data_IF_554235611675
#
_entry.id   IF_554235611675
#
_cell.length_a   1.000
_cell.length_b   1.000
_cell.length_c   1.000
_cell.angle_alpha   90.00
_cell.angle_beta   90.00
_cell.angle_gamma   90.00
#
_symmetry.space_group_name_H-M   'P 1'
#
loop_
_entity.id
_entity.type
_entity.pdbx_description
1 polymer ?
#
# COMPACT_ATOMS: atom_id res chain seq x y z
N UNK A 1 -40.83 -12.36 -20.45
CA UNK A 1 -39.46 -12.49 -20.12
C UNK A 1 -39.42 -13.17 -18.52
N UNK A 2 -39.23 -14.33 -18.78
CA UNK A 2 -39.07 -15.85 -18.03
C UNK A 2 -38.41 -15.58 -16.45
N UNK A 3 -38.88 -15.98 -15.83
CA UNK A 3 -39.09 -16.15 -14.34
C UNK A 3 -37.45 -16.29 -13.70
N UNK A 4 -36.21 -17.32 -14.96
CA UNK A 4 -35.60 -17.74 -14.51
C UNK A 4 -34.31 -16.65 -15.20
N UNK A 5 -34.15 -15.34 -15.89
CA UNK A 5 -33.53 -14.87 -16.34
C UNK A 5 -33.38 -13.67 -15.12
N UNK A 6 -34.30 -13.18 -14.26
CA UNK A 6 -34.84 -12.17 -13.01
C UNK A 6 -33.99 -12.92 -12.01
N UNK A 7 -34.00 -14.19 -11.72
CA UNK A 7 -33.18 -14.70 -10.79
C UNK A 7 -31.55 -15.12 -11.15
N UNK A 8 -31.44 -15.03 -12.50
CA UNK A 8 -29.53 -14.98 -12.73
C UNK A 8 -29.36 -13.61 -12.18
N UNK A 9 -30.18 -12.49 -12.90
CA UNK A 9 -29.74 -11.21 -12.76
C UNK A 9 -29.54 -10.47 -10.77
N UNK A 10 -30.56 -11.20 -10.49
CA UNK A 10 -30.82 -10.98 -8.72
C UNK A 10 -28.91 -11.33 -8.39
N UNK A 11 -29.07 -12.77 -8.86
CA UNK A 11 -28.06 -12.96 -8.27
C UNK A 11 -26.29 -13.21 -8.80
N UNK A 12 -26.18 -12.53 -9.92
CA UNK A 12 -25.29 -11.21 -10.35
C UNK A 12 -25.07 -10.14 -9.49
N UNK A 13 -26.21 -9.17 -9.15
CA UNK A 13 -26.02 -8.01 -8.89
C UNK A 13 -25.53 -8.49 -7.23
N UNK A 14 -26.49 -9.37 -6.28
CA UNK A 14 -25.61 -9.81 -5.18
C UNK A 14 -23.93 -9.82 -5.13
N UNK A 15 -23.14 -10.74 -6.12
CA UNK A 15 -21.96 -11.33 -6.10
C UNK A 15 -21.16 -10.14 -6.39
N UNK A 16 -21.78 -9.14 -7.67
CA UNK A 16 -21.19 -8.00 -7.64
C UNK A 16 -20.75 -7.17 -6.12
N UNK A 17 -22.44 -7.06 -5.59
CA UNK A 17 -22.30 -6.65 -4.22
C UNK A 17 -21.49 -6.67 -3.56
N UNK A 18 -21.29 -8.29 -3.17
CA UNK A 18 -20.34 -9.22 -2.01
C UNK A 18 -18.84 -8.21 -2.27
N UNK A 19 -18.76 -8.62 -3.74
CA UNK A 19 -17.11 -8.06 -4.52
C UNK A 19 -16.79 -6.58 -3.73
N UNK A 20 -18.15 -5.72 -3.68
CA UNK A 20 -17.49 -4.45 -3.83
C UNK A 20 -17.13 -4.09 -2.07
N UNK A 21 -17.92 -4.73 -1.81
CA UNK A 21 -17.68 -5.10 -0.20
C UNK A 21 -16.15 -5.70 0.32
N UNK A 22 -16.10 -7.09 -0.09
CA UNK A 22 -14.60 -7.68 0.32
C UNK A 22 -13.47 -6.16 -0.41
N UNK A 23 -13.58 -5.67 -1.24
CA UNK A 23 -12.36 -4.19 -2.00
C UNK A 23 -12.44 -3.82 -1.09
N UNK A 24 -13.68 -3.06 -0.41
CA UNK A 24 -13.62 -2.00 0.44
C UNK A 24 -13.06 -2.27 2.05
N UNK A 25 -13.36 -3.47 2.10
CA UNK A 25 -12.60 -4.22 3.37
C UNK A 25 -11.20 -4.63 3.39
N UNK A 26 -10.46 -5.06 2.05
CA UNK A 26 -9.16 -5.27 1.69
C UNK A 26 -8.51 -4.45 1.50
N UNK A 27 -8.80 -2.62 1.26
CA UNK A 27 -8.15 -1.58 1.34
C UNK A 27 -8.36 -0.76 2.61
N UNK A 28 -8.88 -1.69 3.63
CA UNK A 28 -9.52 -1.04 5.05
C UNK A 28 -10.11 0.25 5.24
N UNK A 29 -11.10 0.28 4.19
CA UNK A 29 -12.43 1.40 4.17
C UNK A 29 -13.03 1.19 5.25
N UNK A 30 -14.10 2.18 5.58
CA UNK A 30 -15.39 2.03 5.94
C UNK A 30 -16.36 2.46 4.64
N UNK A 31 -17.88 2.03 4.76
CA UNK A 31 -18.50 2.45 3.81
C UNK A 31 -18.49 4.13 4.06
N UNK A 32 -18.29 4.41 5.01
CA UNK A 32 -18.20 6.43 5.25
C UNK A 32 -16.76 6.89 4.44
N UNK A 33 -15.98 6.45 4.28
CA UNK A 33 -14.61 6.05 3.73
C UNK A 33 -14.99 6.26 2.07
N UNK A 34 -15.67 5.52 1.75
CA UNK A 34 -16.19 5.12 0.28
C UNK A 34 -16.89 6.56 0.04
N UNK A 35 -18.24 6.66 0.68
CA UNK A 35 -18.65 7.58 0.37
C UNK A 35 -18.42 8.74 0.68
N UNK A 36 -17.36 9.50 1.23
CA UNK A 36 -16.86 10.71 1.04
C UNK A 36 -15.59 10.75 0.31
N UNK A 37 -15.09 9.63 -0.36
CA UNK A 37 -14.19 9.67 -1.66
C UNK A 37 -15.19 9.59 -3.09
N UNK A 38 -16.40 8.84 -3.03
CA UNK A 38 -17.09 8.67 -4.33
C UNK A 38 -18.02 9.81 -4.41
N UNK A 39 -18.32 10.51 -3.34
CA UNK A 39 -19.26 11.60 -3.23
C UNK A 39 -20.68 11.20 -3.48
N UNK A 40 -20.91 9.53 -3.91
CA UNK A 40 -22.28 8.69 -3.43
C UNK A 40 -22.76 8.30 -1.76
N UNK A 41 -23.87 8.81 -1.64
CA UNK A 41 -24.63 8.54 -0.76
C UNK A 41 -24.35 7.76 0.11
N UNK A 42 -24.30 7.09 1.51
CA UNK A 42 -24.31 6.15 2.69
C UNK A 42 -25.06 4.90 2.64
N UNK A 43 -26.08 5.13 1.81
CA UNK A 43 -27.63 4.14 1.82
C UNK A 43 -27.40 3.65 0.67
N UNK A 44 -26.92 4.15 -0.16
CA UNK A 44 -26.32 3.97 -1.75
C UNK A 44 -25.28 2.72 -1.68
N UNK A 45 -24.42 2.94 -1.41
CA UNK A 45 -23.28 1.91 -0.94
C UNK A 45 -23.83 0.89 -0.38
N UNK A 46 -24.69 1.17 0.77
CA UNK A 46 -25.04 -0.04 1.67
C UNK A 46 -25.84 -1.27 0.61
N UNK A 47 -26.58 -0.26 0.04
CA UNK A 47 -27.48 -1.08 -0.86
C UNK A 47 -26.83 -1.98 -2.25
N UNK A 48 -25.54 -1.43 -2.60
CA UNK A 48 -25.26 -1.54 -3.45
C UNK A 48 -24.27 -3.31 -2.75
N UNK A 49 -23.56 -3.13 -1.54
CA UNK A 49 -22.51 -4.26 -1.46
C UNK A 49 -23.98 -5.29 -0.86
N UNK A 50 -24.90 -4.85 -0.28
CA UNK A 50 -26.02 -6.17 -0.12
C UNK A 50 -26.79 -6.61 -1.66
N UNK A 51 -26.63 -6.34 -2.69
CA UNK A 51 -26.96 -5.91 -3.65
C UNK A 51 -28.41 -6.03 -3.97
N UNK A 52 -28.81 -5.01 -3.28
CA UNK A 52 -30.16 -4.64 -3.51
C UNK A 52 -30.08 -3.60 -4.51
N UNK A 53 -29.30 -2.69 -5.01
CA UNK A 53 -29.41 -1.75 -6.13
C UNK A 53 -28.08 -2.69 -7.10
N UNK A 54 -28.26 -2.33 -8.10
CA UNK A 54 -27.14 -2.27 -9.23
C UNK A 54 -26.83 -0.84 -9.43
N UNK A 55 -25.46 -0.71 -9.80
CA UNK A 55 -25.04 0.40 -10.22
C UNK A 55 -24.64 0.73 -11.63
N UNK A 56 -25.41 2.20 -12.19
CA UNK A 56 -25.36 2.02 -13.72
C UNK A 56 -23.67 2.44 -14.25
N UNK A 57 -23.19 1.87 -15.03
CA UNK A 57 -22.06 2.04 -15.51
C UNK A 57 -21.03 3.30 -15.69
N UNK A 58 -22.18 4.18 -15.39
CA UNK A 58 -21.23 5.92 -15.62
C UNK A 58 -21.00 6.16 -14.14
N UNK A 59 -21.27 5.72 -13.08
CA UNK A 59 -20.55 5.93 -11.47
C UNK A 59 -20.22 4.76 -11.26
N UNK A 60 -19.48 3.95 -12.11
CA UNK A 60 -18.57 2.73 -12.14
C UNK A 60 -17.34 3.84 -11.79
N UNK A 61 -16.63 4.43 -12.09
CA UNK A 61 -15.53 5.57 -11.95
C UNK A 61 -15.79 6.25 -10.73
N UNK A 62 -16.31 6.58 -10.27
CA UNK A 62 -16.75 7.24 -9.04
C UNK A 62 -16.95 6.34 -8.03
N UNK A 63 -17.14 5.37 -7.99
CA UNK A 63 -16.99 4.40 -7.08
C UNK A 63 -15.49 3.67 -7.30
N UNK A 64 -14.86 3.42 -8.38
CA UNK A 64 -13.71 3.04 -8.28
C UNK A 64 -12.57 4.23 -7.41
N UNK A 65 -12.63 5.25 -7.70
CA UNK A 65 -12.12 6.16 -7.05
C UNK A 65 -12.96 6.14 -5.45
N UNK A 66 -13.97 5.85 -5.18
CA UNK A 66 -13.76 6.04 -3.74
C UNK A 66 -13.28 4.74 -2.80
N UNK A 67 -13.41 3.80 -3.69
CA UNK A 67 -12.64 2.41 -2.97
C UNK A 67 -11.39 1.97 -3.14
N UNK A 68 -10.47 3.41 -3.98
CA UNK A 68 -9.07 3.41 -4.37
C UNK A 68 -8.76 1.84 -4.70
N UNK A 69 -9.32 1.95 -5.95
CA UNK A 69 -9.09 0.41 -7.06
C UNK A 69 -8.81 0.83 -8.14
N UNK A 70 -8.45 -0.09 -9.38
CA UNK A 70 -8.92 0.06 -10.72
C UNK A 70 -9.97 -0.18 -11.19
N UNK A 71 -10.73 0.04 -11.57
CA UNK A 71 -12.00 -0.09 -12.29
C UNK A 71 -11.82 -1.37 -12.84
N UNK A 72 -10.19 -2.01 -13.38
CA UNK A 72 -10.28 -3.84 -13.81
C UNK A 72 -10.70 -4.21 -12.45
N UNK A 73 -9.79 -3.88 -11.93
CA UNK A 73 -10.44 -4.84 -10.43
C UNK A 73 -11.42 -4.56 -10.04
N UNK A 74 -12.54 -4.43 -10.15
CA UNK A 74 -14.18 -4.40 -9.98
C UNK A 74 -14.14 -5.46 -10.87
N UNK A 75 -13.89 -6.08 -12.06
CA UNK A 75 -14.29 -6.62 -12.90
C UNK A 75 -13.75 -7.89 -13.46
N UNK A 76 -12.19 -8.35 -12.69
CA UNK A 76 -11.31 -9.53 -12.55
C UNK A 76 -12.42 -10.26 -11.75
N UNK A 77 -13.35 -11.23 -12.07
CA UNK A 77 -13.61 -12.10 -11.77
C UNK A 77 -12.76 -13.18 -10.81
N UNK A 78 -12.87 -13.68 -9.64
CA UNK A 78 -12.26 -14.83 -9.74
C UNK A 78 -12.19 -15.80 -10.57
N UNK A 79 -11.44 -16.27 -11.22
CA UNK A 79 -12.54 -16.58 -13.19
C UNK A 79 -12.92 -17.83 -12.91
N UNK A 80 -14.40 -17.83 -12.85
CA UNK A 80 -15.14 -18.74 -12.71
C UNK A 80 -14.69 -19.56 -14.08
N UNK A 81 -14.61 -20.49 -14.97
CA UNK A 81 -14.00 -20.95 -15.78
C UNK A 81 -12.86 -20.52 -16.13
N UNK A 82 -11.39 -21.05 -15.66
CA UNK A 82 -9.93 -21.30 -16.22
C UNK A 82 -9.86 -22.67 -15.34
N UNK A 83 -9.32 -23.56 -16.32
CA UNK A 83 -8.62 -24.76 -15.99
C UNK A 83 -7.79 -25.36 -14.69
N UNK A 84 -8.35 -26.68 -13.98
CA UNK A 84 -8.25 -26.56 -12.61
C UNK A 84 -6.40 -26.46 -12.06
N UNK A 85 -5.73 -26.41 -12.90
CA UNK A 85 -4.36 -26.24 -12.73
C UNK A 85 -3.55 -25.42 -13.06
N UNK A 86 -4.28 -24.27 -13.28
CA UNK A 86 -3.34 -22.93 -13.42
C UNK A 86 -3.36 -22.23 -12.22
N UNK A 87 -1.94 -21.92 -11.43
CA UNK A 87 -2.16 -21.17 -9.77
C UNK A 87 -2.48 -19.82 -10.23
N UNK A 88 -3.39 -19.16 -9.41
CA UNK A 88 -4.32 -18.01 -9.02
C UNK A 88 -3.17 -17.29 -9.58
N UNK A 89 -3.80 -16.64 -10.65
CA UNK A 89 -2.67 -15.40 -11.45
C UNK A 89 -2.58 -14.49 -10.56
N UNK A 90 -2.00 -13.95 -10.25
CA UNK A 90 -1.52 -12.92 -9.15
C UNK A 90 -2.10 -11.38 -9.74
N UNK A 91 -3.06 -10.68 -9.41
CA UNK A 91 -3.62 -9.11 -9.38
C UNK A 91 -2.18 -8.25 -10.30
N UNK A 92 -2.51 -7.93 -11.54
CA UNK A 92 -1.50 -7.02 -12.52
C UNK A 92 -0.43 -6.41 -11.82
N UNK A 93 -0.54 -5.57 -10.79
CA UNK A 93 -0.40 -4.85 -10.60
C UNK A 93 1.25 -5.39 -9.11
N UNK A 94 0.99 -6.82 -9.71
CA UNK A 94 2.13 -7.84 -8.94
C UNK A 94 3.24 -7.59 -9.81
N UNK A 95 2.33 -8.20 -11.34
CA UNK A 95 3.63 -7.84 -12.08
C UNK A 95 4.71 -7.36 -12.07
N UNK A 96 4.55 -5.69 -11.74
CA UNK A 96 5.55 -4.43 -12.01
C UNK A 96 6.01 -4.96 -10.75
N UNK A 97 5.54 -5.08 -9.51
CA UNK A 97 6.47 -5.33 -7.92
C UNK A 97 7.64 -6.79 -8.40
N UNK A 98 6.82 -7.75 -9.13
CA UNK A 98 8.29 -9.00 -9.26
C UNK A 98 8.94 -8.20 -10.49
N UNK A 99 8.50 -7.50 -11.57
CA UNK A 99 9.69 -7.03 -12.07
C UNK A 99 10.91 -6.18 -11.22
N UNK A 100 10.41 -4.89 -10.77
CA UNK A 100 11.47 -3.67 -10.82
C UNK A 100 11.93 -4.77 -9.39
N UNK A 101 11.02 -5.88 -8.54
CA UNK A 101 12.13 -6.18 -7.37
C UNK A 101 13.45 -7.23 -8.27
N UNK A 102 13.16 -8.32 -9.22
CA UNK A 102 14.08 -8.54 -9.76
C UNK A 102 15.44 -8.15 -10.52
N UNK A 103 14.58 -6.64 -11.31
CA UNK A 103 15.77 -5.77 -11.43
C UNK A 103 16.79 -5.30 -10.36
N UNK A 104 16.40 -4.88 -8.97
CA UNK A 104 17.04 -4.69 -8.25
C UNK A 104 17.72 -5.63 -7.37
N UNK A 105 17.40 -6.90 -7.68
CA UNK A 105 18.32 -8.35 -7.48
C UNK A 105 19.38 -8.40 -8.43
N UNK A 106 19.15 -8.38 -9.48
CA UNK A 106 20.00 -8.54 -10.17
C UNK A 106 21.13 -7.05 -10.21
N UNK A 107 20.56 -6.15 -9.41
CA UNK A 107 21.61 -5.26 -9.85
C UNK A 107 21.77 -4.22 -10.86
N UNK A 108 20.70 -4.57 -11.46
CA UNK A 108 20.15 -3.56 -12.87
C UNK A 108 19.88 -2.41 -12.71
N UNK A 109 18.98 -2.21 -11.44
CA UNK A 109 18.71 -0.97 -10.66
C UNK A 109 19.57 -0.88 -9.22
N UNK A 110 20.72 0.33 -9.56
CA UNK A 110 21.40 -0.34 -8.11
C UNK A 110 20.73 0.82 -7.15
N UNK A 111 21.15 0.84 -5.56
CA UNK A 111 20.76 1.64 -4.96
C UNK A 111 20.89 3.18 -4.97
N UNK A 112 19.93 4.09 -4.56
CA UNK A 112 20.19 5.45 -5.27
C UNK A 112 19.51 5.82 -6.83
N UNK A 113 19.34 4.66 -7.57
CA UNK A 113 18.55 4.92 -8.80
C UNK A 113 17.67 5.21 -9.03
N UNK A 114 17.03 6.53 -10.13
CA UNK A 114 15.62 6.39 -9.76
C UNK A 114 14.84 5.48 -10.69
N UNK A 115 13.46 5.49 -10.45
CA UNK A 115 12.34 4.38 -11.12
C UNK A 115 12.03 6.11 -11.56
N UNK A 116 10.86 5.59 -12.68
CA UNK A 116 10.26 6.43 -13.89
C UNK A 116 9.32 6.73 -12.19
N UNK A 117 9.43 8.25 -13.09
CA UNK A 117 7.77 8.37 -12.28
C UNK A 117 6.26 7.61 -12.52
N UNK A 118 5.23 7.98 -11.48
CA UNK A 118 4.15 7.21 -11.53
C UNK A 118 3.63 7.30 -13.44
N UNK A 119 3.38 8.67 -14.04
CA UNK A 119 2.70 8.73 -15.53
C UNK A 119 3.43 8.08 -16.50
N UNK A 120 4.84 8.24 -16.01
CA UNK A 120 5.36 7.08 -17.21
C UNK A 120 5.36 6.03 -16.96
N UNK A 121 5.28 5.49 -15.55
CA UNK A 121 4.93 4.14 -15.34
C UNK A 121 3.57 3.66 -15.88
N UNK A 122 2.50 4.63 -15.96
CA UNK A 122 1.32 4.14 -16.11
C UNK A 122 1.46 4.17 -17.89
N UNK A 123 2.24 4.84 -18.18
CA UNK A 123 2.05 4.59 -20.00
C UNK A 123 2.85 3.81 -20.50
N UNK A 124 4.19 3.58 -19.88
CA UNK A 124 5.00 1.85 -20.48
C UNK A 124 4.38 0.89 -20.08
N UNK A 125 3.58 0.41 -18.98
CA UNK A 125 3.45 -1.00 -18.40
C UNK A 125 1.72 -0.35 -18.59
N UNK A 126 0.91 0.24 -18.96
CA UNK A 126 -0.64 0.13 -19.27
C UNK A 126 -1.11 -0.04 -18.40
N UNK A 127 -1.13 0.37 -17.05
CA UNK A 127 -1.19 0.29 -15.50
C UNK A 127 -2.14 1.96 -15.36
N UNK A 128 -3.20 1.42 -14.56
CA UNK A 128 -3.66 2.71 -14.04
C UNK A 128 -3.29 3.57 -13.21
N UNK A 129 -3.00 4.72 -12.87
CA UNK A 129 -2.07 5.12 -11.90
C UNK A 129 -2.70 4.86 -10.01
N UNK A 130 -3.70 3.83 -10.08
CA UNK A 130 -4.26 2.92 -8.99
C UNK A 130 -3.09 1.88 -8.91
N UNK A 131 -2.77 1.14 -10.07
CA UNK A 131 -2.07 -0.41 -9.94
C UNK A 131 -0.94 0.20 -9.74
N UNK A 132 -0.35 1.34 -10.38
CA UNK A 132 1.11 2.05 -10.07
C UNK A 132 1.16 2.13 -8.56
N UNK A 133 -0.04 3.48 -8.36
CA UNK A 133 0.78 3.25 -6.84
C UNK A 133 0.58 2.17 -5.98
N UNK A 134 0.09 1.56 -5.75
CA UNK A 134 -0.57 0.31 -5.18
C UNK A 134 0.87 -0.68 -5.19
N UNK A 135 1.57 -1.12 -6.14
CA UNK A 135 2.98 -1.47 -6.67
C UNK A 135 4.17 -1.00 -5.75
N UNK A 136 4.03 0.33 -6.19
CA UNK A 136 5.08 1.37 -5.43
C UNK A 136 4.74 1.19 -4.20
N UNK A 137 3.54 1.36 -3.09
CA UNK A 137 3.10 1.20 -2.10
C UNK A 137 4.03 -0.19 -1.61
N UNK A 138 3.39 -1.32 -1.78
CA UNK A 138 4.29 -2.74 -2.00
C UNK A 138 5.59 -2.66 -1.83
N UNK A 139 6.23 -1.86 -2.80
CA UNK A 139 7.78 -2.00 -3.22
C UNK A 139 8.60 -1.36 -1.75
N UNK A 140 7.71 0.22 -1.66
CA UNK A 140 8.28 0.56 -0.13
C UNK A 140 8.04 -0.05 0.99
N UNK A 141 6.81 -1.09 1.43
CA UNK A 141 6.35 -1.71 2.63
C UNK A 141 7.75 -2.85 2.25
N UNK A 142 8.61 -3.18 1.59
CA UNK A 142 9.13 -4.11 1.22
C UNK A 142 10.79 -3.58 1.66
N UNK A 143 10.90 -2.44 2.05
CA UNK A 143 11.87 -1.47 2.35
C UNK A 143 12.79 -1.30 0.49
N UNK A 144 12.08 -1.87 -0.83
CA UNK A 144 13.26 -1.94 -1.52
C UNK A 144 13.32 -0.64 -2.58
N UNK A 145 12.63 0.10 -2.68
CA UNK A 145 12.27 1.75 -2.80
C UNK A 145 12.14 2.52 -1.65
N UNK A 146 12.47 3.84 -1.67
CA UNK A 146 12.35 5.16 -1.21
C UNK A 146 11.34 6.15 -1.76
N UNK A 147 10.43 7.05 -1.39
CA UNK A 147 9.94 8.19 -2.13
C UNK A 147 10.19 9.63 -1.65
N UNK A 148 10.42 10.47 -2.68
CA UNK A 148 10.32 12.17 -2.16
C UNK A 148 9.53 12.87 -2.96
N UNK A 149 8.61 13.83 -2.61
CA UNK A 149 7.00 13.76 -3.33
C UNK A 149 6.92 12.73 -4.80
N UNK A 150 7.18 13.15 -6.06
CA UNK A 150 6.70 12.90 -7.33
C UNK A 150 8.05 11.73 -7.57
N UNK A 151 9.06 11.41 -7.19
CA UNK A 151 10.17 11.03 -7.22
C UNK A 151 10.30 9.20 -6.45
N UNK A 152 10.35 8.25 -7.07
CA UNK A 152 10.85 7.52 -6.75
C UNK A 152 12.16 7.03 -7.09
N UNK A 153 12.69 5.91 -5.88
CA UNK A 153 14.39 5.53 -5.89
C UNK A 153 14.52 4.14 -4.97
N UNK A 154 15.71 3.15 -5.75
CA UNK A 154 15.94 2.11 -5.09
C UNK A 154 16.84 2.98 -3.69
N UNK A 155 15.80 2.23 -2.35
CA UNK A 155 16.53 2.68 -1.44
C UNK A 155 17.99 1.86 -1.02
N UNK A 156 18.75 2.68 -0.44
CA UNK A 156 19.85 2.74 0.09
C UNK A 156 19.72 2.98 1.99
N UNK A 157 20.80 1.44 2.62
CA UNK A 157 20.57 1.99 3.86
C UNK A 157 21.35 2.92 4.90
N UNK A 158 22.65 3.93 3.49
CA UNK A 158 23.04 4.43 4.23
C UNK A 158 22.08 6.26 4.08
N UNK A 159 21.30 5.95 3.67
CA UNK A 159 20.19 7.35 3.37
C UNK A 159 19.26 7.65 4.61
N UNK A 160 20.03 6.58 5.83
CA UNK A 160 18.94 6.98 6.79
C UNK A 160 19.30 7.73 8.19
N UNK A 161 18.61 8.23 8.29
CA UNK A 161 18.96 9.24 9.83
C UNK A 161 18.74 8.63 11.00
N UNK A 162 19.85 8.67 12.30
CA UNK A 162 19.73 8.56 13.44
C UNK A 162 18.61 9.35 14.15
N UNK A 163 17.74 8.59 14.74
CA UNK A 163 17.15 8.78 16.33
C UNK A 163 17.78 8.42 17.04
N UNK A 164 18.40 9.22 17.49
CA UNK A 164 18.98 9.11 19.21
C UNK A 164 17.84 8.45 19.96
N UNK A 165 18.05 7.41 20.88
CA UNK A 165 17.16 7.27 22.20
C UNK A 165 17.86 7.12 23.47
N UNK A 166 17.46 7.98 24.09
CA UNK A 166 17.75 8.26 25.79
C UNK A 166 17.05 6.71 26.33
N UNK A 167 17.80 6.99 27.67
CA UNK A 167 16.99 5.74 28.77
C UNK A 167 15.80 6.15 28.99
N UNK A 168 14.50 5.47 28.85
CA UNK A 168 13.06 5.45 29.35
C UNK A 168 12.40 6.26 27.84
N UNK A 169 13.14 6.27 27.12
CA UNK A 169 12.24 6.91 25.40
C UNK A 169 11.61 5.91 25.37
N UNK A 170 10.40 5.83 24.70
CA UNK A 170 9.41 4.92 23.76
C UNK A 170 9.39 4.68 22.19
N UNK A 171 9.45 3.89 21.66
CA UNK A 171 9.09 3.98 20.34
C UNK A 171 8.42 3.44 19.85
N UNK A 172 7.20 3.87 19.55
CA UNK A 172 5.88 2.70 19.06
C UNK A 172 6.16 2.94 17.19
N UNK A 173 5.96 1.81 16.81
CA UNK A 173 6.07 1.55 15.47
C UNK A 173 4.70 1.09 15.25
N UNK A 174 4.02 1.43 13.96
CA UNK A 174 2.59 1.05 13.36
C UNK A 174 2.61 1.86 12.20
N UNK A 175 1.33 0.92 11.24
CA UNK A 175 1.09 1.82 9.99
C UNK A 175 0.27 2.93 10.66
N UNK A 176 0.25 4.34 9.69
CA UNK A 176 -0.43 5.41 9.79
C UNK A 176 -2.06 5.44 9.51
N UNK A 177 -2.83 6.21 10.13
CA UNK A 177 -4.22 6.45 9.67
C UNK A 177 -3.96 6.71 8.34
N UNK A 178 -5.07 7.18 7.71
CA UNK A 178 -5.58 7.97 6.18
C UNK A 178 -5.07 9.54 6.91
N UNK A 179 -5.59 10.21 8.06
CA UNK A 179 -5.33 11.03 8.36
C UNK A 179 -3.76 11.76 8.54
N UNK A 180 -3.07 10.99 9.08
CA UNK A 180 -1.33 10.93 9.51
C UNK A 180 -0.75 10.62 8.32
N UNK A 181 -1.44 10.16 6.99
CA UNK A 181 -0.86 10.04 6.33
C UNK A 181 -0.68 10.86 5.29
N UNK A 182 -1.81 12.31 5.50
CA UNK A 182 -1.75 13.63 4.70
C UNK A 182 -1.40 14.84 5.38
N UNK A 183 -1.12 14.57 6.96
CA UNK A 183 -1.15 15.47 7.73
C UNK A 183 0.91 15.86 7.82
N UNK A 184 1.40 14.15 7.79
CA UNK A 184 2.78 14.30 7.55
C UNK A 184 3.22 13.86 6.47
N UNK A 185 2.68 13.82 5.48
CA UNK A 185 3.17 13.60 4.21
C UNK A 185 3.74 12.23 3.79
N UNK A 186 3.18 11.15 4.37
CA UNK A 186 3.55 9.91 4.62
C UNK A 186 2.87 8.83 3.25
N UNK A 187 4.24 8.54 2.32
CA UNK A 187 3.79 7.31 1.15
C UNK A 187 3.14 6.58 1.78
N UNK A 188 2.04 5.69 0.71
CA UNK A 188 1.66 4.60 1.16
C UNK A 188 2.30 3.30 1.51
N UNK A 189 1.99 2.49 2.41
CA UNK A 189 3.59 1.17 2.27
C UNK A 189 4.07 1.62 3.26
N UNK A 190 4.90 3.17 3.74
CA UNK A 190 5.54 3.09 4.53
C UNK A 190 5.07 3.51 6.45
N UNK A 191 5.57 2.84 7.14
CA UNK A 191 5.32 2.52 8.27
C UNK A 191 5.45 4.19 9.82
N UNK A 192 5.00 4.33 10.38
CA UNK A 192 5.45 5.49 11.04
C UNK A 192 6.23 5.02 12.86
N UNK A 193 7.27 5.83 12.81
CA UNK A 193 7.81 5.89 14.66
C UNK A 193 7.08 7.16 15.03
N UNK A 194 6.49 6.72 16.60
CA UNK A 194 6.20 7.32 17.37
C UNK A 194 7.02 7.41 18.39
N UNK A 195 8.02 8.59 18.85
CA UNK A 195 8.97 8.67 19.55
C UNK A 195 8.60 9.79 20.79
N UNK A 196 8.80 8.96 22.07
CA UNK A 196 8.18 9.45 23.31
C UNK A 196 9.45 9.73 24.16
N UNK A 197 9.65 10.63 24.14
CA UNK A 197 10.81 11.01 25.35
C UNK A 197 10.75 10.78 26.74
N UNK A 198 11.64 10.05 27.38
CA UNK A 198 11.82 10.26 28.65
C UNK A 198 11.89 11.76 29.63
N UNK A 199 11.12 11.74 30.62
CA UNK A 199 11.13 12.88 31.13
C UNK A 199 10.80 14.54 31.19
N UNK A 200 10.24 14.28 29.82
CA UNK A 200 9.53 15.26 29.04
C UNK A 200 8.14 15.56 28.87
N UNK A 201 6.81 16.50 28.91
CA UNK A 201 5.82 16.75 28.45
C UNK A 201 5.13 17.23 26.99
N UNK A 202 7.00 17.54 25.71
CA UNK A 202 6.96 17.73 24.95
C UNK A 202 5.53 16.46 23.79
N UNK A 203 5.22 16.93 23.49
CA UNK A 203 4.30 15.92 22.37
C UNK A 203 5.24 14.99 21.75
N UNK A 204 4.72 13.79 21.29
CA UNK A 204 5.36 12.65 20.68
C UNK A 204 5.63 13.15 18.83
N UNK A 205 6.93 12.71 19.09
CA UNK A 205 7.93 13.23 17.50
C UNK A 205 7.62 11.97 16.76
N UNK A 206 7.35 12.54 15.77
CA UNK A 206 6.54 11.35 14.40
C UNK A 206 7.95 11.13 13.16
N UNK A 207 7.96 10.29 12.93
CA UNK A 207 9.46 10.17 11.84
C UNK A 207 8.29 8.74 11.03
N UNK A 208 8.83 9.45 9.94
CA UNK A 208 8.69 8.07 8.38
C UNK A 208 9.70 7.04 8.55
N UNK A 209 9.07 5.93 8.68
CA UNK A 209 10.10 4.66 9.44
C UNK A 209 11.33 4.12 7.95
N UNK A 210 10.88 4.72 7.07
CA UNK A 210 11.79 4.17 5.68
C UNK A 210 13.38 5.76 5.73
N UNK A 211 13.35 6.64 6.61
CA UNK A 211 13.98 7.87 6.75
C UNK A 211 14.85 7.91 7.87
N UNK A 212 14.66 6.78 8.55
CA UNK A 212 15.18 6.96 10.07
C UNK A 212 15.49 5.43 10.62
N UNK A 213 17.24 5.75 11.15
CA UNK A 213 17.22 4.39 12.41
C UNK A 213 17.33 4.50 13.46
N UNK A 214 17.13 3.43 14.62
CA UNK A 214 17.12 3.66 15.99
C UNK A 214 18.75 4.14 16.58
N UNK A 215 18.64 4.61 16.85
CA UNK A 215 20.62 4.65 17.70
C UNK A 215 20.12 4.85 19.26
N UNK A 216 20.49 3.58 19.73
CA UNK A 216 20.43 3.34 21.52
C UNK A 216 21.42 3.73 21.50
N UNK A 217 22.01 4.50 22.69
CA UNK A 217 23.13 5.02 22.94
C UNK A 217 23.87 3.85 23.98
N UNK A 218 24.86 3.26 23.28
CA UNK A 218 25.63 2.57 24.55
C UNK A 218 26.49 2.75 25.34
N UNK A 219 26.33 2.37 26.61
CA UNK A 219 26.91 2.66 27.79
C UNK A 219 28.32 2.84 27.70
N UNK A 220 29.54 3.86 28.20
CA UNK A 220 30.70 3.65 27.70
C UNK A 220 31.95 2.43 27.71
N UNK A 221 31.31 1.63 28.30
CA UNK A 221 31.59 -0.36 28.67
C UNK A 221 31.43 -1.11 27.37
N UNK A 222 30.69 -1.03 26.45
CA UNK A 222 30.25 -1.90 25.37
C UNK A 222 31.17 -0.90 23.99
N UNK A 223 32.15 -0.05 23.93
CA UNK A 223 32.90 0.46 23.25
C UNK A 223 34.16 -0.47 22.21
N UNK A 224 34.51 -1.69 23.33
CA UNK A 224 35.71 -2.40 23.07
C UNK A 224 35.59 -3.74 22.55
N UNK A 225 33.93 -4.05 22.28
CA UNK A 225 33.97 -5.48 21.64
C UNK A 225 33.05 -5.69 20.45
N UNK A 226 31.97 -4.31 19.48
CA UNK A 226 30.71 -4.59 18.69
C UNK A 226 31.43 -3.85 17.24
N UNK A 227 32.71 -3.94 16.79
CA UNK A 227 32.78 -3.45 15.66
C UNK A 227 32.63 -4.70 14.51
N UNK A 228 31.63 -5.56 14.53
CA UNK A 228 31.04 -6.89 13.60
C UNK A 228 29.72 -6.46 13.53
N UNK A 229 29.62 -6.04 12.08
CA UNK A 229 28.72 -6.85 11.37
C UNK A 229 27.42 -6.74 11.38
N UNK A 230 26.21 -5.73 11.44
CA UNK A 230 24.94 -6.01 11.24
C UNK A 230 24.53 -6.05 9.97
N UNK A 231 25.02 -5.96 8.98
CA UNK A 231 24.72 -5.79 7.17
C UNK A 231 25.72 -6.70 6.68
N UNK A 232 26.78 -7.54 6.99
CA UNK A 232 27.30 -8.61 6.85
C UNK A 232 26.39 -9.72 5.99
N UNK A 233 25.95 -9.67 5.02
CA UNK A 233 25.45 -10.92 3.83
C UNK A 233 26.88 -11.54 3.94
N UNK A 234 26.80 -12.78 4.35
CA UNK A 234 28.15 -13.60 4.33
C UNK A 234 27.81 -14.33 2.55
N UNK A 235 28.74 -14.30 2.08
CA UNK A 235 28.50 -14.73 0.78
C UNK A 235 28.80 -16.28 0.32
N UNK A 236 28.20 -17.25 -0.44
CA UNK A 236 28.58 -18.02 -0.64
C UNK A 236 29.65 -18.72 -0.70
#
# INVERSE_FOLDING_TARGET
MSRKRTERERERQREFGRRIQRLREEQGLTQGDVTRMSGMDRSFISNLETGVYSIASARLPDLATGLRIDLVDVFEEEHGVRNKDEVASAPRYMELVDFISKEIASGLLRPGDFLPREVALCQCYGYSSFAIRKALAILRGRGLIRSWGEKHFVASPDDLKPIELGDGDRIVVRMPTPTEMFHYAIPEGVPILICRRSGTTTPDEIYQADRFYLQIGRTAHERADAHADIWATEPE
#
